data_IF_744749809711
#
_entry.id   IF_744749809711
#
_cell.length_a   1.000
_cell.length_b   1.000
_cell.length_c   1.000
_cell.angle_alpha   90.00
_cell.angle_beta   90.00
_cell.angle_gamma   90.00
#
_symmetry.space_group_name_H-M   'P 1'
#
loop_
_entity.id
_entity.type
_entity.pdbx_description
1 polymer ?
#
# COMPACT_ATOMS: atom_id res chain seq x y z
N UNK A 1 -28.55 21.58 -43.97
CA UNK A 1 -28.49 20.18 -44.55
C UNK A 1 -26.92 20.05 -44.98
N UNK A 2 -26.10 20.00 -44.20
CA UNK A 2 -24.73 20.05 -44.21
C UNK A 2 -23.66 18.84 -43.41
N UNK A 3 -23.48 18.03 -44.65
CA UNK A 3 -22.61 16.73 -44.63
C UNK A 3 -21.27 17.64 -44.66
N UNK A 4 -20.50 17.09 -43.59
CA UNK A 4 -19.09 17.02 -43.23
C UNK A 4 -18.41 16.41 -42.65
N UNK A 5 -18.49 14.95 -43.52
CA UNK A 5 -17.17 13.81 -43.16
C UNK A 5 -15.52 14.49 -43.12
N UNK A 6 -15.61 14.58 -41.61
CA UNK A 6 -14.40 14.58 -41.53
C UNK A 6 -13.45 13.21 -40.80
N UNK A 7 -12.83 13.07 -42.15
CA UNK A 7 -11.18 11.90 -41.30
C UNK A 7 -10.27 12.30 -40.38
N UNK A 8 -10.18 12.20 -39.36
CA UNK A 8 -8.91 12.02 -38.56
C UNK A 8 -8.37 10.99 -38.61
N UNK A 9 -7.34 11.53 -38.27
CA UNK A 9 -6.15 10.43 -38.95
C UNK A 9 -5.64 9.63 -38.17
N UNK A 10 -4.77 8.42 -38.50
CA UNK A 10 -4.16 7.27 -37.54
C UNK A 10 -2.67 8.19 -36.45
N UNK A 11 -3.38 8.59 -35.43
CA UNK A 11 -1.98 8.83 -34.57
C UNK A 11 -1.55 7.75 -33.49
N UNK A 12 -0.77 6.60 -34.71
CA UNK A 12 0.15 5.59 -33.89
C UNK A 12 0.85 6.32 -32.63
N UNK A 13 -0.08 6.60 -31.45
CA UNK A 13 0.39 7.03 -30.12
C UNK A 13 1.14 5.74 -29.48
N UNK A 14 2.57 5.35 -29.49
CA UNK A 14 3.11 4.67 -28.57
C UNK A 14 2.18 4.57 -27.57
N UNK A 15 1.58 3.39 -27.01
CA UNK A 15 0.81 2.83 -25.97
C UNK A 15 1.70 2.52 -25.19
N UNK A 16 2.53 2.78 -24.13
CA UNK A 16 3.28 2.02 -22.73
C UNK A 16 1.76 1.88 -22.01
N UNK A 17 2.23 0.68 -22.47
CA UNK A 17 1.48 -0.53 -21.59
C UNK A 17 2.00 -0.79 -20.03
N UNK A 18 0.99 0.57 -19.77
CA UNK A 18 1.36 0.89 -18.55
C UNK A 18 -0.39 -0.39 -18.29
N UNK A 19 -0.12 -1.64 -17.38
CA UNK A 19 -0.69 -2.63 -16.99
C UNK A 19 -1.48 -1.49 -15.77
N UNK A 20 -2.88 -1.27 -16.32
CA UNK A 20 -3.64 -0.93 -15.12
C UNK A 20 -4.00 -2.06 -14.49
N UNK A 21 -3.23 -2.04 -12.66
CA UNK A 21 -3.49 -2.98 -12.06
C UNK A 21 -4.87 -3.09 -11.88
N UNK A 22 -6.00 -2.75 -12.10
CA UNK A 22 -7.65 -2.54 -12.04
C UNK A 22 -7.77 -4.36 -11.38
N UNK A 23 -6.90 -3.97 -9.71
CA UNK A 23 -7.38 -4.93 -8.47
C UNK A 23 -8.24 -4.47 -7.61
N UNK A 24 -10.07 -4.60 -8.99
CA UNK A 24 -10.96 -4.36 -8.29
C UNK A 24 -11.50 -4.33 -7.05
N UNK A 25 -10.33 -5.41 -5.95
CA UNK A 25 -11.28 -5.50 -4.90
C UNK A 25 -10.60 -4.86 -3.63
N UNK A 26 -9.89 -4.00 -3.97
CA UNK A 26 -8.70 -3.17 -3.08
C UNK A 26 -9.60 -1.82 -2.81
N UNK A 27 -10.69 -1.98 -1.44
CA UNK A 27 -11.99 -0.95 -1.16
C UNK A 27 -11.31 0.48 -1.32
N UNK A 28 -11.39 1.21 -1.90
CA UNK A 28 -10.83 2.43 -2.01
C UNK A 28 -9.26 2.73 -0.90
N UNK A 29 -8.61 1.59 -1.64
CA UNK A 29 -6.78 1.23 -0.59
C UNK A 29 -5.82 1.73 -1.91
N UNK A 30 -5.44 2.00 -1.90
CA UNK A 30 -3.88 1.98 -3.10
C UNK A 30 -3.00 1.74 -2.39
N UNK A 31 -1.89 0.60 -2.38
CA UNK A 31 -0.39 0.97 -1.63
C UNK A 31 0.40 0.86 -2.55
N UNK A 32 1.42 1.44 -1.87
CA UNK A 32 2.63 1.49 -2.93
C UNK A 32 3.86 1.29 -2.20
N UNK A 33 4.53 0.20 -2.45
CA UNK A 33 5.33 -0.37 -2.02
C UNK A 33 6.57 0.22 -2.71
N UNK A 34 7.77 0.43 -1.20
CA UNK A 34 9.13 1.35 -1.52
C UNK A 34 9.78 0.11 -1.12
N UNK A 35 10.36 -0.40 -2.05
CA UNK A 35 11.84 -1.93 -1.73
C UNK A 35 12.84 -1.42 -1.25
N UNK A 36 13.01 0.17 -1.82
CA UNK A 36 14.47 0.43 -1.04
C UNK A 36 14.12 1.51 0.30
N UNK A 37 13.56 1.39 1.04
CA UNK A 37 13.35 2.45 2.01
C UNK A 37 12.02 1.24 2.36
N UNK A 38 12.16 -0.06 3.12
CA UNK A 38 11.36 -0.79 3.82
C UNK A 38 9.60 -0.08 3.91
N UNK A 39 9.04 0.13 3.07
CA UNK A 39 8.54 1.21 3.40
C UNK A 39 6.99 0.57 2.57
N UNK A 40 5.75 1.11 3.20
CA UNK A 40 4.27 0.93 2.52
C UNK A 40 3.84 1.78 2.47
N UNK A 41 3.67 2.65 1.70
CA UNK A 41 2.92 4.29 1.71
C UNK A 41 0.98 3.67 1.14
N UNK A 42 0.42 3.68 2.24
CA UNK A 42 -1.58 3.07 2.00
C UNK A 42 -2.32 4.59 1.59
N UNK A 43 -2.62 4.96 0.67
CA UNK A 43 -3.75 5.70 0.48
C UNK A 43 -4.82 5.44 0.40
N UNK A 44 -5.86 6.23 1.51
CA UNK A 44 -7.23 5.73 1.59
C UNK A 44 -8.08 7.33 1.74
N UNK A 45 -9.05 7.25 1.15
CA UNK A 45 -9.67 8.25 1.28
C UNK A 45 -8.66 9.94 0.99
N UNK A 46 -9.03 10.89 2.12
CA UNK A 46 -7.80 11.99 2.49
C UNK A 46 -6.74 11.68 3.46
N UNK A 47 -6.44 10.25 3.89
CA UNK A 47 -5.23 10.03 4.90
C UNK A 47 -4.23 9.09 3.91
N UNK A 48 -3.03 9.66 4.22
CA UNK A 48 -2.05 8.56 3.62
C UNK A 48 -1.20 7.61 5.09
N UNK A 49 -1.17 6.76 5.07
CA UNK A 49 -0.07 5.78 6.52
C UNK A 49 1.18 5.46 5.85
N UNK A 50 2.01 5.52 6.45
CA UNK A 50 3.24 5.05 6.43
C UNK A 50 3.50 3.89 7.17
N UNK A 51 3.78 3.18 6.75
CA UNK A 51 4.16 1.93 7.28
C UNK A 51 5.53 1.00 7.03
N UNK A 52 6.25 1.11 8.11
CA UNK A 52 7.74 0.60 7.89
C UNK A 52 7.34 -0.96 8.16
N UNK A 53 8.36 -1.09 7.48
CA UNK A 53 8.65 -2.92 7.72
C UNK A 53 10.03 -2.73 8.15
N UNK A 54 10.50 -3.99 8.93
CA UNK A 54 11.07 -3.80 9.82
C UNK A 54 12.37 -4.57 9.06
N UNK A 55 13.28 -3.85 8.68
CA UNK A 55 14.71 -4.91 7.95
C UNK A 55 15.22 -6.92 8.50
N UNK A 56 15.00 -6.11 9.58
CA UNK A 56 15.36 -7.71 10.57
C UNK A 56 14.35 -8.90 9.88
N UNK A 57 13.32 -8.66 9.54
CA UNK A 57 12.17 -9.89 8.52
C UNK A 57 12.50 -9.85 7.65
N UNK A 58 12.55 -11.28 7.26
CA UNK A 58 12.79 -11.71 5.48
C UNK A 58 11.60 -10.99 4.56
N UNK A 59 11.45 -11.01 3.37
CA UNK A 59 11.10 -9.58 3.00
C UNK A 59 9.71 -9.98 3.08
N UNK A 60 8.73 -9.10 3.25
CA UNK A 60 7.39 -8.48 3.60
C UNK A 60 7.07 -8.58 2.45
N UNK A 61 7.44 -8.29 1.55
CA UNK A 61 6.78 -8.37 -0.20
C UNK A 61 7.54 -9.40 -0.91
N UNK A 62 8.15 -10.58 -0.32
CA UNK A 62 8.49 -11.88 -1.05
C UNK A 62 6.87 -12.62 -1.29
N UNK A 63 6.90 -12.59 -2.70
CA UNK A 63 5.27 -13.11 -3.45
C UNK A 63 5.79 -14.60 -3.50
N UNK A 64 6.95 -15.23 -3.03
CA UNK A 64 7.70 -16.62 -3.26
C UNK A 64 6.70 -17.20 -1.61
N UNK A 65 6.41 -16.51 -0.70
CA UNK A 65 5.99 -16.96 0.60
C UNK A 65 4.85 -17.04 0.96
N UNK A 66 4.18 -18.39 0.51
CA UNK A 66 2.96 -18.32 0.71
C UNK A 66 2.67 -18.76 2.63
N UNK A 67 1.83 -17.90 2.61
CA UNK A 67 2.09 -18.15 4.37
C UNK A 67 0.27 -18.34 4.84
N UNK A 68 -0.53 -19.32 3.88
CA UNK A 68 -1.51 -20.61 4.32
C UNK A 68 -2.19 -20.78 3.10
N UNK A 69 -3.51 -21.39 3.34
CA UNK A 69 -4.45 -21.46 2.39
C UNK A 69 -5.25 -20.58 1.92
N UNK A 70 -5.43 -19.56 3.20
CA UNK A 70 -6.24 -18.25 2.97
C UNK A 70 -5.64 -17.24 2.44
N UNK A 71 -3.89 -16.84 2.52
CA UNK A 71 -3.34 -15.74 1.92
C UNK A 71 -2.49 -16.32 1.16
N UNK A 72 -2.96 -15.61 -0.24
CA UNK A 72 -1.97 -15.98 -1.16
C UNK A 72 -0.70 -15.54 -1.81
N UNK A 73 -0.68 -14.64 -0.72
CA UNK A 73 1.43 -14.26 -0.98
C UNK A 73 1.05 -14.06 0.22
N UNK A 74 2.39 -13.37 1.16
CA UNK A 74 2.74 -12.38 1.98
C UNK A 74 2.07 -11.15 2.10
N UNK A 75 2.56 -10.38 0.79
CA UNK A 75 1.67 -9.00 0.62
C UNK A 75 0.04 -9.16 0.51
N UNK A 76 -0.60 -10.12 0.64
CA UNK A 76 -2.18 -10.11 0.89
C UNK A 76 -2.51 -9.65 2.04
N UNK A 77 -1.54 -10.75 2.67
CA UNK A 77 -2.06 -10.67 4.36
C UNK A 77 -1.07 -8.79 4.60
N UNK A 78 -0.30 -8.69 4.31
CA UNK A 78 0.00 -7.43 4.78
C UNK A 78 -0.97 -6.49 4.23
N UNK A 79 -1.63 -6.30 3.42
CA UNK A 79 -2.36 -5.44 2.81
C UNK A 79 -3.89 -5.36 3.80
N UNK A 80 -4.19 -6.85 4.03
CA UNK A 80 -5.47 -6.60 4.78
C UNK A 80 -5.54 -6.55 6.19
N UNK A 81 -4.06 -6.69 6.89
CA UNK A 81 -3.58 -6.68 8.09
C UNK A 81 -3.94 -4.87 8.18
N UNK A 82 -3.02 -4.21 7.49
CA UNK A 82 -2.90 -2.62 7.39
C UNK A 82 -4.07 -1.79 7.52
N UNK A 83 -5.11 -2.54 6.55
CA UNK A 83 -6.68 -2.09 6.13
C UNK A 83 -7.55 -2.34 7.70
N UNK A 84 -7.40 -3.73 7.73
CA UNK A 84 -8.19 -3.85 9.83
C UNK A 84 -8.00 -2.97 10.21
N UNK A 85 -6.44 -2.80 10.68
CA UNK A 85 -5.54 -1.79 11.60
C UNK A 85 -5.99 -0.40 11.54
N UNK A 86 -5.99 0.13 10.10
CA UNK A 86 -6.75 1.77 9.46
C UNK A 86 -8.32 1.67 9.90
N UNK A 87 -8.64 0.41 9.25
CA UNK A 87 -10.59 0.71 10.13
C UNK A 87 -10.58 0.14 11.81
N UNK A 88 -10.08 -0.21 12.39
CA UNK A 88 -10.21 0.20 13.74
C UNK A 88 -10.01 0.88 14.30
N UNK A 89 -9.16 2.16 13.61
CA UNK A 89 -8.56 3.45 14.37
C UNK A 89 -7.82 3.31 15.39
N UNK A 90 -6.76 1.97 15.19
CA UNK A 90 -6.21 1.62 16.94
C UNK A 90 -5.35 2.66 17.00
N UNK A 91 -5.54 3.81 17.69
CA UNK A 91 -4.60 4.69 18.04
C UNK A 91 -3.42 4.87 18.91
N UNK A 92 -2.85 3.76 19.24
CA UNK A 92 -1.52 3.24 19.74
C UNK A 92 -0.90 3.08 18.58
N UNK A 93 -0.79 2.36 17.86
CA UNK A 93 -0.11 2.26 16.82
C UNK A 93 -0.48 2.87 15.42
N UNK A 94 -1.42 3.98 15.15
CA UNK A 94 -1.61 4.57 14.21
C UNK A 94 -1.82 6.39 14.68
N UNK A 95 -0.81 7.12 14.44
CA UNK A 95 -0.38 7.92 14.88
C UNK A 95 -0.15 9.00 13.99
N UNK A 96 -0.60 10.13 14.06
CA UNK A 96 -0.82 11.40 13.54
C UNK A 96 0.72 11.77 12.87
N UNK A 97 0.99 12.34 12.17
CA UNK A 97 2.57 12.73 11.79
C UNK A 97 2.23 13.99 10.63
N UNK A 98 3.18 14.61 10.00
CA UNK A 98 3.66 15.33 8.71
C UNK A 98 3.97 14.86 7.63
N UNK A 99 4.15 15.29 6.91
CA UNK A 99 4.44 14.63 5.29
C UNK A 99 5.84 15.47 5.55
N UNK A 100 5.90 16.35 5.99
CA UNK A 100 7.78 16.59 6.07
C UNK A 100 8.65 15.59 7.03
N UNK A 101 7.60 15.24 8.12
CA UNK A 101 8.30 14.77 8.97
C UNK A 101 8.90 12.92 8.52
N UNK A 102 7.80 12.61 7.40
CA UNK A 102 7.75 11.48 6.57
C UNK A 102 8.81 11.61 5.54
N UNK A 103 8.93 12.59 5.14
CA UNK A 103 9.84 12.72 3.69
C UNK A 103 11.42 12.87 4.08
N UNK A 104 11.35 13.38 5.81
CA UNK A 104 13.26 13.74 6.17
C UNK A 104 13.15 11.86 6.90
N UNK A 105 12.46 10.66 6.99
CA UNK A 105 12.71 9.93 7.73
C UNK A 105 12.73 8.78 6.33
N UNK A 106 12.15 9.07 5.22
CA UNK A 106 11.75 7.69 4.05
C UNK A 106 12.50 8.01 3.38
N UNK A 107 12.87 9.67 3.13
CA UNK A 107 12.50 10.57 1.93
C UNK A 107 12.19 9.72 0.55
N UNK A 108 11.05 9.63 0.89
CA UNK A 108 10.30 9.32 -0.38
C UNK A 108 9.68 10.31 -0.90
N UNK A 109 9.70 10.74 -2.06
CA UNK A 109 9.77 12.23 -3.09
C UNK A 109 8.04 11.67 -3.60
N UNK A 110 7.84 10.53 -3.48
CA UNK A 110 6.80 10.29 -4.47
C UNK A 110 5.23 10.12 -3.56
N UNK A 111 5.49 10.20 -2.52
CA UNK A 111 4.46 10.40 -1.47
C UNK A 111 4.63 11.90 -1.45
N UNK A 112 5.39 12.76 -1.84
CA UNK A 112 4.80 14.83 -1.83
C UNK A 112 3.78 14.66 -2.87
N UNK A 113 4.07 13.71 -3.87
CA UNK A 113 3.10 14.17 -4.98
C UNK A 113 1.60 13.56 -4.59
N UNK A 114 1.31 12.52 -3.65
CA UNK A 114 0.43 11.84 -3.19
C UNK A 114 -0.28 12.23 -1.98
N UNK A 115 0.09 13.07 -1.44
CA UNK A 115 -0.31 13.25 -0.08
C UNK A 115 -0.02 14.47 0.22
N UNK A 116 0.07 15.59 -0.51
CA UNK A 116 0.60 17.07 -0.23
C UNK A 116 -0.40 17.90 0.61
N UNK A 117 -2.05 17.14 0.41
CA UNK A 117 -3.43 17.86 0.93
C UNK A 117 -3.73 16.77 1.94
N UNK A 118 -3.20 15.86 2.39
CA UNK A 118 -3.77 14.88 2.96
C UNK A 118 -3.44 14.47 4.38
N UNK A 119 -4.48 13.92 4.88
CA UNK A 119 -4.02 13.99 6.46
C UNK A 119 -3.07 12.76 6.73
N UNK A 120 -2.19 12.83 7.25
CA UNK A 120 -0.59 12.09 7.08
C UNK A 120 -0.84 11.29 8.61
N UNK A 121 -0.50 9.52 8.59
CA UNK A 121 -0.30 8.72 9.59
C UNK A 121 1.03 8.06 9.73
N UNK A 122 1.95 7.61 10.25
CA UNK A 122 2.66 6.64 10.71
C UNK A 122 2.41 5.45 11.60
N UNK A 123 1.88 4.52 11.01
CA UNK A 123 2.01 3.37 11.37
C UNK A 123 2.84 2.34 11.92
N UNK A 124 2.98 2.16 13.22
CA UNK A 124 3.53 1.10 14.25
C UNK A 124 3.71 0.30 14.11
N UNK A 125 4.03 -0.45 13.06
CA UNK A 125 3.42 -2.29 12.66
C UNK A 125 4.74 -3.15 13.47
N UNK A 126 4.09 -3.57 14.36
CA UNK A 126 4.57 -4.37 15.47
C UNK A 126 4.26 -5.78 15.31
N UNK A 127 4.84 -6.13 14.13
CA UNK A 127 4.31 -7.87 13.74
C UNK A 127 5.06 -8.57 15.08
N UNK A 128 4.21 -8.52 16.01
CA UNK A 128 4.31 -9.95 16.87
C UNK A 128 3.87 -11.17 15.95
N UNK A 129 4.66 -11.75 16.13
CA UNK A 129 4.13 -13.46 15.44
C UNK A 129 3.10 -13.65 15.90
N UNK A 130 1.80 -14.00 15.48
CA UNK A 130 0.41 -14.84 16.33
C UNK A 130 1.25 -16.33 17.22
N UNK A 131 1.54 -15.83 18.27
CA UNK A 131 1.48 -16.95 19.00
C UNK A 131 1.28 -17.96 18.52
N UNK A 132 2.14 -18.86 17.77
CA UNK A 132 0.93 -20.60 17.68
C UNK A 132 0.79 -20.72 18.82
N UNK A 133 -0.48 -20.57 19.24
CA UNK A 133 -0.27 -21.03 20.81
C UNK A 133 -0.61 -22.91 20.39
N UNK A 134 0.57 -22.75 21.61
CA UNK A 134 1.37 -24.09 21.75
C UNK A 134 -0.37 -24.85 22.96
N UNK A 135 -0.44 -26.32 21.44
CA UNK A 135 -1.87 -27.25 21.83
C UNK A 135 -1.50 -26.99 23.74
N UNK A 136 -2.61 -27.00 24.48
CA UNK A 136 -3.17 -27.76 25.20
C UNK A 136 -2.84 -29.04 24.95
N UNK A 137 -1.18 -29.08 26.10
CA UNK A 137 -1.06 -30.84 26.31
C UNK A 137 -1.50 -30.72 27.85
N UNK A 138 -2.75 -31.70 27.85
CA UNK A 138 -3.65 -32.01 28.70
C UNK A 138 -2.62 -32.53 30.54
#
# INVERSE_FOLDING_TARGET
MFDVLAKHGHGHGITTNIQDFDDKDRHGYDFIYHDYHDLVLTIHDDSCYFISVDESREPFLDDHHLLGPDWPSARDGAETLIQHTIERNETDVVRPTTLAAMRNKYQDLLADFHCAQKSVFEVIFEWEHPHHGHGHED
#
